data_IF_551019990733
#
_entry.id   IF_551019990733
#
_cell.length_a   1.000
_cell.length_b   1.000
_cell.length_c   1.000
_cell.angle_alpha   90.00
_cell.angle_beta   90.00
_cell.angle_gamma   90.00
#
_symmetry.space_group_name_H-M   'P 1'
#
loop_
_entity.id
_entity.type
_entity.pdbx_description
1 polymer ?
#
# COMPACT_ATOMS: atom_id res chain seq x y z
N UNK A 1 -16.41 25.27 -23.32
CA UNK A 1 -16.53 24.17 -22.40
C UNK A 1 -16.53 24.48 -21.22
N UNK A 2 -18.04 24.07 -20.59
CA UNK A 2 -17.91 24.40 -18.58
C UNK A 2 -16.66 23.85 -17.72
N UNK A 3 -16.67 24.51 -17.23
CA UNK A 3 -15.77 24.07 -16.20
C UNK A 3 -16.14 22.99 -15.67
N UNK A 4 -14.87 21.64 -15.09
CA UNK A 4 -15.59 20.17 -14.01
C UNK A 4 -16.16 20.74 -13.35
N UNK A 5 -17.18 20.07 -12.36
CA UNK A 5 -17.51 20.13 -11.35
C UNK A 5 -16.63 19.82 -10.03
N UNK A 6 -16.88 20.18 -8.93
CA UNK A 6 -15.78 19.97 -8.19
C UNK A 6 -15.67 18.25 -7.44
N UNK A 7 -16.85 17.72 -7.74
CA UNK A 7 -16.44 16.24 -7.70
C UNK A 7 -16.34 15.48 -8.89
N UNK A 8 -16.50 16.47 -10.46
CA UNK A 8 -15.51 15.12 -11.71
C UNK A 8 -13.75 15.87 -11.35
N UNK A 9 -13.58 16.80 -10.78
CA UNK A 9 -12.39 17.23 -10.29
C UNK A 9 -11.55 16.07 -9.64
N UNK A 10 -12.08 16.35 -8.02
CA UNK A 10 -11.49 15.08 -7.47
C UNK A 10 -11.73 13.65 -7.94
N UNK A 11 -12.65 13.05 -8.63
CA UNK A 11 -12.85 12.07 -9.95
C UNK A 11 -11.37 12.32 -10.70
N UNK A 12 -10.92 12.99 -11.50
CA UNK A 12 -10.08 13.46 -11.94
C UNK A 12 -8.67 12.78 -11.44
N UNK A 13 -8.88 13.83 -10.52
CA UNK A 13 -7.36 13.75 -9.69
C UNK A 13 -7.08 12.07 -9.05
N UNK A 14 -8.02 11.91 -8.65
CA UNK A 14 -7.86 10.31 -7.79
C UNK A 14 -7.59 9.20 -9.05
N UNK A 15 -8.07 9.11 -10.34
CA UNK A 15 -7.92 8.50 -11.57
C UNK A 15 -6.47 8.52 -11.36
N UNK A 16 -6.10 9.71 -11.60
CA UNK A 16 -4.13 9.97 -11.91
C UNK A 16 -3.57 9.12 -10.78
N UNK A 17 -3.70 9.24 -9.56
CA UNK A 17 -3.14 8.50 -8.57
C UNK A 17 -3.67 7.26 -8.91
N UNK A 18 -4.23 6.59 -8.23
CA UNK A 18 -4.63 4.93 -9.66
C UNK A 18 -3.76 4.79 -10.53
N UNK A 19 -3.85 5.15 -11.63
CA UNK A 19 -3.08 4.80 -12.36
C UNK A 19 -1.66 5.19 -12.20
N UNK A 20 -1.01 5.95 -11.69
CA UNK A 20 -0.01 6.64 -11.49
C UNK A 20 1.41 5.33 -10.57
N UNK A 21 0.58 4.75 -9.82
CA UNK A 21 1.80 4.11 -8.82
C UNK A 21 0.81 2.92 -8.32
N UNK A 22 1.49 1.79 -8.04
CA UNK A 22 0.88 0.54 -7.20
C UNK A 22 0.21 1.09 -5.59
N UNK A 23 -0.53 -0.08 -5.23
CA UNK A 23 -0.79 0.17 -3.74
C UNK A 23 0.79 -0.41 -2.94
N UNK A 24 1.28 -0.24 -2.32
CA UNK A 24 2.74 -0.48 -1.44
C UNK A 24 2.79 0.00 -0.35
N UNK A 25 3.44 -0.34 0.46
CA UNK A 25 4.13 -0.24 2.04
C UNK A 25 5.59 0.13 1.57
N UNK A 26 6.57 -0.46 0.22
CA UNK A 26 7.88 -0.36 0.07
C UNK A 26 8.59 0.90 0.29
N UNK A 27 7.86 1.73 0.11
CA UNK A 27 8.50 3.58 0.61
C UNK A 27 8.42 3.84 1.68
N UNK A 28 7.14 3.54 2.34
CA UNK A 28 7.12 3.62 4.04
C UNK A 28 7.95 2.94 5.09
N UNK A 29 8.36 1.70 4.35
CA UNK A 29 9.17 1.04 5.06
C UNK A 29 10.97 1.64 4.78
N UNK A 30 10.72 1.74 3.45
CA UNK A 30 12.52 2.49 3.23
C UNK A 30 12.19 3.91 3.86
N UNK A 31 11.88 4.63 3.91
CA UNK A 31 12.04 5.93 4.75
C UNK A 31 11.85 5.15 6.64
N UNK A 32 11.22 4.24 6.88
CA UNK A 32 11.45 3.83 8.07
C UNK A 32 12.92 3.37 8.47
N UNK A 33 13.64 2.56 7.74
CA UNK A 33 14.54 1.93 7.97
C UNK A 33 15.86 3.29 7.67
N UNK A 34 15.87 4.26 6.73
CA UNK A 34 16.49 4.95 6.40
C UNK A 34 16.45 6.04 7.65
N UNK A 35 15.33 6.34 7.77
CA UNK A 35 15.75 7.35 9.17
C UNK A 35 15.78 6.70 10.45
N UNK A 36 15.58 5.68 10.74
CA UNK A 36 16.40 4.85 11.98
C UNK A 36 18.08 4.53 11.74
N UNK A 37 18.67 4.83 10.43
CA UNK A 37 19.89 4.21 10.31
C UNK A 37 20.08 2.83 10.08
N UNK A 38 19.00 1.94 9.43
CA UNK A 38 18.11 0.67 9.71
C UNK A 38 19.43 0.21 7.94
N UNK A 39 20.20 -0.76 7.96
CA UNK A 39 20.26 -1.27 6.63
C UNK A 39 19.20 -2.63 6.36
N UNK A 40 18.98 -2.69 5.06
CA UNK A 40 18.37 -3.81 4.41
C UNK A 40 18.65 -5.51 5.11
N UNK A 41 20.35 -5.30 5.32
CA UNK A 41 21.07 -6.75 5.49
C UNK A 41 20.40 -6.49 7.03
N UNK A 42 20.54 -5.77 8.17
CA UNK A 42 20.27 -5.51 9.55
C UNK A 42 18.44 -6.19 9.39
N UNK A 43 17.74 -5.17 8.96
CA UNK A 43 16.00 -5.27 8.48
C UNK A 43 15.49 -7.03 8.57
N UNK A 44 16.66 -7.88 7.34
CA UNK A 44 16.31 -9.16 7.25
C UNK A 44 16.91 -9.80 7.88
N UNK A 45 18.24 -9.88 8.51
CA UNK A 45 18.41 -10.55 9.76
C UNK A 45 17.28 -10.70 11.12
N UNK A 46 16.63 -9.67 11.53
CA UNK A 46 15.82 -9.94 12.45
C UNK A 46 14.60 -8.68 12.07
N UNK A 47 13.40 -8.88 11.15
CA UNK A 47 12.91 -8.06 10.56
C UNK A 47 11.65 -7.71 11.37
N UNK A 48 11.32 -7.87 12.87
CA UNK A 48 10.40 -7.78 13.62
C UNK A 48 10.99 -6.83 14.98
N UNK A 49 12.52 -7.35 15.52
CA UNK A 49 12.92 -6.21 16.70
C UNK A 49 13.85 -4.99 16.22
N UNK A 50 14.57 -5.47 14.64
CA UNK A 50 15.45 -4.33 14.07
C UNK A 50 14.35 -2.76 14.17
N UNK A 51 13.36 -3.00 13.48
CA UNK A 51 12.45 -1.57 13.26
C UNK A 51 11.10 -1.38 14.15
N UNK A 52 11.12 -2.18 15.55
CA UNK A 52 10.35 -2.30 16.32
C UNK A 52 10.77 -0.49 17.05
N UNK A 53 9.56 -0.14 17.45
CA UNK A 53 9.84 1.49 17.35
C UNK A 53 10.15 2.82 16.73
N UNK A 54 10.95 2.09 15.54
CA UNK A 54 11.25 3.26 15.20
C UNK A 54 11.13 4.35 14.67
N UNK A 55 9.48 4.16 14.27
CA UNK A 55 8.62 5.41 14.25
C UNK A 55 8.71 6.05 15.14
N UNK A 56 8.42 5.80 16.23
CA UNK A 56 8.04 6.58 17.64
C UNK A 56 9.39 7.37 17.88
N UNK A 57 10.65 6.44 17.76
CA UNK A 57 12.04 7.07 18.18
C UNK A 57 12.41 7.95 17.36
N UNK A 58 12.29 7.80 15.96
CA UNK A 58 13.14 9.16 15.05
C UNK A 58 11.91 9.69 14.49
N UNK A 59 10.67 9.77 14.45
CA UNK A 59 10.23 10.47 13.35
C UNK A 59 9.08 11.36 14.62
N UNK A 60 8.67 12.65 14.05
CA UNK A 60 8.07 13.47 14.88
C UNK A 60 6.95 13.82 13.77
N UNK A 61 5.46 13.96 14.84
CA UNK A 61 4.03 14.06 13.83
C UNK A 61 4.13 15.62 13.52
N UNK A 62 5.51 16.57 13.84
CA UNK A 62 5.44 18.58 13.76
C UNK A 62 4.81 18.58 12.50
N UNK A 63 5.46 18.00 10.85
CA UNK A 63 5.14 18.39 9.94
C UNK A 63 5.28 17.53 9.12
N UNK A 64 4.34 17.56 8.01
CA UNK A 64 4.07 16.61 6.48
C UNK A 64 4.90 16.53 5.30
N UNK A 65 5.78 17.80 5.77
CA UNK A 65 6.93 17.73 4.43
C UNK A 65 7.93 16.85 4.69
N UNK A 66 8.48 16.76 6.52
CA UNK A 66 9.46 15.48 6.88
C UNK A 66 8.89 14.11 6.02
N UNK A 67 7.28 13.58 5.98
CA UNK A 67 6.92 12.40 5.49
C UNK A 67 6.84 12.39 3.97
N UNK A 68 7.49 13.60 3.31
CA UNK A 68 6.94 13.91 1.63
C UNK A 68 7.36 12.41 0.89
N UNK A 69 8.04 11.90 1.54
CA UNK A 69 8.76 10.83 0.89
C UNK A 69 7.86 9.57 0.74
N UNK A 70 6.76 9.40 2.03
CA UNK A 70 5.97 8.36 2.12
C UNK A 70 4.33 8.55 1.38
N UNK A 71 4.25 9.82 0.43
CA UNK A 71 2.96 10.29 0.00
C UNK A 71 3.23 10.37 -1.25
N UNK A 72 4.71 11.62 -1.13
CA UNK A 72 4.62 12.80 -2.49
C UNK A 72 4.93 11.54 -3.53
N UNK A 73 5.65 10.18 -3.87
CA UNK A 73 6.09 9.69 -4.99
C UNK A 73 4.69 8.66 -5.34
N UNK A 74 4.81 8.27 -6.43
CA UNK A 74 3.44 7.72 -7.64
C UNK A 74 2.92 6.56 -6.45
N UNK A 75 3.67 5.90 -5.66
CA UNK A 75 3.29 4.62 -4.62
C UNK A 75 2.79 4.99 -3.78
N UNK A 76 2.14 4.10 -3.18
CA UNK A 76 1.60 4.15 -2.03
C UNK A 76 0.22 3.34 -1.09
N UNK A 77 0.42 3.56 0.28
CA UNK A 77 -1.16 2.80 0.92
C UNK A 77 -2.04 3.80 0.73
N UNK A 78 -3.33 3.36 1.34
CA UNK A 78 -4.34 4.28 1.20
C UNK A 78 -4.48 5.59 2.08
N UNK A 79 -3.66 5.64 2.61
CA UNK A 79 -3.14 7.29 3.88
C UNK A 79 -2.66 7.92 2.58
N UNK A 80 -1.56 7.92 1.98
CA UNK A 80 -1.07 8.23 0.61
C UNK A 80 -1.08 8.57 -0.26
N UNK A 81 -2.68 7.86 -0.55
CA UNK A 81 -3.50 8.29 -2.01
C UNK A 81 -4.43 9.60 -0.76
N UNK A 82 -4.86 9.24 -0.35
CA UNK A 82 -5.81 10.32 0.47
C UNK A 82 -5.22 11.65 0.26
N UNK A 83 -3.86 11.62 0.87
CA UNK A 83 -2.96 12.80 1.52
C UNK A 83 -2.45 13.47 0.35
N UNK A 84 -1.73 12.63 -0.84
CA UNK A 84 -2.04 13.30 -2.33
C UNK A 84 -3.04 13.87 -2.81
N UNK A 85 -3.81 13.85 -2.88
CA UNK A 85 -5.44 14.18 -3.93
C UNK A 85 -5.67 15.28 -2.78
N UNK A 86 -5.79 15.14 -1.27
CA UNK A 86 -5.89 16.72 -0.60
C UNK A 86 -4.85 17.17 -1.22
N UNK A 87 -3.85 17.23 -0.98
CA UNK A 87 -2.61 18.28 -1.38
C UNK A 87 -2.60 18.91 -3.05
N UNK A 88 -3.35 18.04 -3.83
CA UNK A 88 -2.94 18.56 -5.28
C UNK A 88 -4.79 19.35 -5.41
N UNK A 89 -5.68 19.00 -4.68
CA UNK A 89 -6.89 19.11 -4.98
C UNK A 89 -6.96 21.09 -4.09
N UNK A 90 -6.62 20.92 -2.50
CA UNK A 90 -6.59 22.00 -2.14
C UNK A 90 -5.85 23.31 -2.72
N UNK A 91 -4.94 23.04 -4.33
CA UNK A 91 -4.49 24.04 -4.50
C UNK A 91 -5.48 25.17 -5.65
N UNK A 92 -6.80 24.22 -6.07
CA UNK A 92 -7.67 24.74 -6.21
C UNK A 92 -8.68 25.47 -5.71
N UNK A 93 -8.88 26.77 -6.77
CA UNK A 93 -9.27 28.23 -5.77
C UNK A 93 -10.56 28.23 -6.68
N UNK A 94 -11.87 28.93 -6.54
CA UNK A 94 -12.82 29.52 -6.70
C UNK A 94 -12.45 30.94 -7.84
N UNK A 95 -13.30 31.46 -8.49
CA UNK A 95 -13.66 32.68 -9.81
C UNK A 95 -13.12 34.00 -8.45
N UNK A 96 -13.35 34.01 -7.05
CA UNK A 96 -13.20 34.85 -6.10
C UNK A 96 -11.72 34.67 -5.65
N UNK A 97 -10.81 33.51 -5.97
CA UNK A 97 -9.90 32.98 -4.57
C UNK A 97 -9.79 32.89 -3.87
N UNK A 98 -11.21 31.86 -3.35
CA UNK A 98 -11.51 31.13 -2.45
C UNK A 98 -11.34 29.70 -2.50
N UNK A 99 -10.45 28.58 -1.28
CA UNK A 99 -10.36 27.40 -1.54
C UNK A 99 -11.50 26.87 -1.82
N UNK A 100 -11.60 25.71 -3.10
CA UNK A 100 -12.81 24.98 -3.21
C UNK A 100 -13.06 24.22 -2.46
N UNK A 101 -11.99 23.27 -2.20
CA UNK A 101 -11.14 22.04 -1.15
C UNK A 101 -10.93 22.49 0.03
N UNK A 102 -11.83 21.88 1.18
CA UNK A 102 -11.38 21.92 2.49
C UNK A 102 -11.48 20.38 3.22
N UNK A 103 -10.33 19.54 2.98
CA UNK A 103 -10.51 18.34 3.70
C UNK A 103 -10.33 18.20 4.99
N UNK A 104 -10.86 17.05 5.47
CA UNK A 104 -10.45 16.63 6.82
C UNK A 104 -10.12 15.18 6.37
N UNK A 105 -9.41 14.81 7.78
CA UNK A 105 -8.94 12.95 7.60
C UNK A 105 -9.54 12.77 8.58
N UNK A 106 -10.36 11.53 8.66
CA UNK A 106 -11.10 10.74 9.81
C UNK A 106 -10.39 9.36 9.82
N UNK A 107 -9.78 9.02 11.35
CA UNK A 107 -9.54 7.94 11.30
C UNK A 107 -10.47 6.58 12.20
N UNK A 108 -10.52 5.89 11.00
CA UNK A 108 -11.61 4.81 11.25
C UNK A 108 -11.05 3.33 11.25
N UNK A 109 -9.81 3.18 12.36
CA UNK A 109 -9.15 2.53 12.57
C UNK A 109 -8.67 1.47 11.78
N UNK A 110 -7.49 1.77 11.05
CA UNK A 110 -7.21 0.88 10.38
C UNK A 110 -7.27 1.40 8.76
N UNK A 111 -8.77 2.36 8.43
CA UNK A 111 -8.95 2.89 7.57
C UNK A 111 -9.29 4.61 7.88
N UNK A 112 -8.91 4.86 7.04
CA UNK A 112 -8.58 6.09 7.10
C UNK A 112 -9.55 6.91 5.64
N UNK A 113 -10.57 7.90 5.67
CA UNK A 113 -11.12 8.65 4.57
C UNK A 113 -10.96 10.05 4.91
N UNK A 114 -10.41 10.55 3.60
CA UNK A 114 -10.68 12.12 3.90
C UNK A 114 -12.25 12.84 2.78
N UNK A 115 -12.59 13.69 3.68
CA UNK A 115 -13.79 14.55 3.64
C UNK A 115 -13.79 15.77 3.54
N UNK A 116 -14.47 16.30 1.91
CA UNK A 116 -13.96 17.92 2.31
C UNK A 116 -15.67 18.47 2.72
N UNK A 117 -14.89 19.31 3.53
CA UNK A 117 -16.40 20.24 4.51
C UNK A 117 -17.13 21.20 3.72
N UNK A 118 -16.31 21.65 2.24
CA UNK A 118 -17.52 22.33 1.52
C UNK A 118 -17.83 21.83 0.55
N UNK A 119 -17.67 20.73 0.01
CA UNK A 119 -18.65 20.11 -1.19
C UNK A 119 -18.81 18.45 -0.47
N UNK A 120 -18.61 18.23 0.46
CA UNK A 120 -19.47 16.63 0.81
C UNK A 120 -18.91 15.39 0.29
N UNK A 121 -17.91 16.06 -0.77
CA UNK A 121 -16.61 14.68 -1.35
C UNK A 121 -15.96 13.72 -0.11
N UNK A 122 -15.69 12.55 -0.55
CA UNK A 122 -15.07 11.61 -0.05
C UNK A 122 -14.37 11.19 -0.79
N UNK A 123 -13.37 11.31 -0.25
CA UNK A 123 -11.94 9.93 -1.30
C UNK A 123 -11.29 8.81 0.07
N UNK A 124 -12.10 7.87 -1.04
CA UNK A 124 -11.46 6.63 -0.40
C UNK A 124 -10.34 5.64 -1.52
N UNK A 125 -9.47 5.54 -1.40
CA UNK A 125 -8.64 4.66 -2.34
C UNK A 125 -9.52 2.88 -2.73
N UNK A 126 -10.19 2.22 -1.82
CA UNK A 126 -11.16 1.51 -1.55
C UNK A 126 -12.41 1.50 -1.98
N UNK A 127 -13.59 2.74 -2.24
CA UNK A 127 -14.17 2.36 -3.04
C UNK A 127 -14.40 2.22 -4.56
N UNK A 128 -15.82 1.65 -4.77
CA UNK A 128 -16.03 0.83 -6.15
C UNK A 128 -16.36 2.65 -7.09
N UNK A 129 -16.68 3.42 -6.34
CA UNK A 129 -17.00 4.30 -7.28
C UNK A 129 -16.02 4.88 -7.99
N UNK A 130 -16.26 5.31 -9.60
CA UNK A 130 -15.10 6.14 -10.26
C UNK A 130 -14.15 6.90 -9.88
N UNK A 131 -12.59 6.91 -9.62
CA UNK A 131 -12.11 7.52 -9.12
C UNK A 131 -11.88 7.65 -8.11
N UNK A 132 -12.52 6.47 -6.75
CA UNK A 132 -12.63 6.68 -5.32
C UNK A 132 -13.30 7.94 -4.96
N UNK A 133 -13.91 8.73 -5.76
CA UNK A 133 -14.63 9.99 -5.18
C UNK A 133 -15.86 10.36 -5.38
N UNK A 134 -16.58 10.37 -4.09
CA UNK A 134 -17.68 10.18 -3.96
C UNK A 134 -18.49 11.80 -3.23
N UNK A 135 -19.50 12.28 -3.62
CA UNK A 135 -20.50 12.85 -2.75
C UNK A 135 -20.84 11.89 -1.67
N UNK A 136 -20.77 11.99 -0.17
CA UNK A 136 -21.88 11.88 0.67
C UNK A 136 -22.66 12.34 1.63
N UNK A 137 -23.94 12.72 1.29
CA UNK A 137 -24.72 13.78 1.78
C UNK A 137 -24.45 13.56 3.51
N UNK A 138 -24.95 13.97 4.30
CA UNK A 138 -25.16 14.53 5.65
C UNK A 138 -26.60 12.83 5.98
N UNK A 139 -26.10 12.21 6.96
CA UNK A 139 -27.81 11.76 7.31
C UNK A 139 -27.58 10.14 7.01
N UNK A 140 -27.50 9.61 5.75
CA UNK A 140 -27.81 8.62 5.34
C UNK A 140 -26.75 7.33 5.01
N UNK A 141 -26.69 6.16 4.93
CA UNK A 141 -25.77 5.20 5.33
C UNK A 141 -25.66 5.09 3.15
N UNK A 142 -24.64 5.51 2.71
CA UNK A 142 -23.71 5.08 1.54
C UNK A 142 -23.46 3.85 1.20
N UNK A 143 -24.43 3.15 0.71
CA UNK A 143 -23.88 1.75 0.38
C UNK A 143 -23.31 1.59 -1.09
N UNK A 144 -22.44 1.45 -1.13
CA UNK A 144 -21.93 0.98 -2.39
C UNK A 144 -22.02 -0.75 -3.04
N UNK A 145 -22.66 -1.35 -4.04
CA UNK A 145 -22.93 -2.33 -4.31
C UNK A 145 -21.79 -3.34 -4.63
N UNK A 146 -20.62 -3.02 -5.02
CA UNK A 146 -19.79 -3.67 -5.44
C UNK A 146 -18.76 -4.06 -4.09
N UNK A 147 -19.03 -3.14 -3.23
CA UNK A 147 -18.34 -3.34 -2.00
C UNK A 147 -18.74 -3.45 -0.66
N UNK A 148 -18.29 -4.76 0.37
CA UNK A 148 -19.27 -4.92 1.37
C UNK A 148 -18.93 -3.49 2.35
N UNK A 149 -18.19 -2.40 1.97
CA UNK A 149 -18.39 -1.08 2.62
C UNK A 149 -20.00 -0.36 2.70
N UNK A 150 -19.98 0.54 3.93
CA UNK A 150 -20.88 1.72 4.07
C UNK A 150 -20.46 2.52 4.67
N UNK A 151 -20.26 3.79 4.58
CA UNK A 151 -20.44 5.00 4.94
C UNK A 151 -21.32 5.93 5.67
N UNK A 152 -21.13 7.09 6.59
CA UNK A 152 -21.85 7.65 6.81
C UNK A 152 -21.14 8.58 7.23
N UNK A 153 -21.98 10.13 7.32
CA UNK A 153 -21.28 11.54 8.10
C UNK A 153 -22.73 11.85 8.99
N UNK A 154 -22.85 11.62 9.68
CA UNK A 154 -23.60 12.52 10.94
C UNK A 154 -23.05 13.03 12.46
N UNK A 155 -23.73 14.14 12.54
CA UNK A 155 -23.24 15.22 13.69
C UNK A 155 -21.74 15.37 13.65
N UNK A 156 -21.16 15.51 12.52
CA UNK A 156 -19.46 15.89 12.60
C UNK A 156 -18.81 14.41 12.84
N UNK A 157 -19.63 13.39 12.64
CA UNK A 157 -19.15 11.68 13.00
C UNK A 157 -18.98 11.00 11.56
N UNK A 158 -17.87 10.74 11.32
CA UNK A 158 -17.55 10.01 10.15
C UNK A 158 -17.62 8.59 10.62
N UNK A 159 -18.57 7.75 10.09
CA UNK A 159 -18.52 6.20 10.30
C UNK A 159 -18.38 5.39 8.95
N UNK A 160 -18.24 4.21 9.21
CA UNK A 160 -17.78 3.20 8.06
C UNK A 160 -17.98 1.91 9.05
N UNK A 161 -18.60 0.58 7.98
CA UNK A 161 -18.90 -0.68 8.17
C UNK A 161 -18.17 -1.39 7.43
N UNK A 162 -18.08 -2.66 8.04
CA UNK A 162 -18.16 -3.76 6.39
C UNK A 162 -19.37 -4.56 6.53
N UNK A 163 -20.47 -4.96 5.84
CA UNK A 163 -21.45 -5.93 6.29
C UNK A 163 -20.76 -7.45 5.70
N UNK A 164 -21.16 -8.40 6.52
CA UNK A 164 -20.50 -9.70 6.77
C UNK A 164 -19.29 -10.22 7.87
N UNK A 165 -18.94 -9.40 9.29
CA UNK A 165 -18.76 -9.59 9.91
C UNK A 165 -19.75 -10.00 11.50
N UNK A 166 -19.25 -11.15 12.12
CA UNK A 166 -20.73 -11.79 12.93
C UNK A 166 -20.74 -10.73 14.03
N UNK A 167 -19.09 -9.65 14.33
CA UNK A 167 -19.38 -8.57 14.95
C UNK A 167 -19.12 -7.37 14.47
N UNK A 168 -20.45 -6.83 13.48
CA UNK A 168 -19.76 -5.57 12.71
C UNK A 168 -19.95 -4.69 14.02
N UNK A 169 -19.19 -3.41 14.29
CA UNK A 169 -18.85 -2.90 14.97
C UNK A 169 -18.47 -1.54 13.92
N UNK A 170 -19.46 -0.80 13.90
CA UNK A 170 -19.03 0.71 13.32
C UNK A 170 -18.10 1.27 14.05
N UNK A 171 -17.62 1.57 12.57
CA UNK A 171 -15.83 2.32 13.07
C UNK A 171 -16.03 4.07 13.45
N UNK A 172 -16.20 4.18 14.10
CA UNK A 172 -16.40 5.80 14.02
C UNK A 172 -15.55 6.73 14.54
N UNK A 173 -15.20 8.15 13.76
CA UNK A 173 -14.45 9.13 14.36
C UNK A 173 -15.14 10.54 14.74
N UNK A 174 -15.10 11.19 15.85
CA UNK A 174 -15.88 12.40 15.29
C UNK A 174 -14.63 13.25 15.32
N UNK A 175 -13.31 13.38 15.58
CA UNK A 175 -12.07 14.17 15.74
C UNK A 175 -11.20 14.10 14.28
N UNK A 176 -10.92 14.68 13.44
CA UNK A 176 -10.40 14.88 12.63
C UNK A 176 -9.39 14.83 12.82
N UNK A 177 -7.81 14.24 12.18
CA UNK A 177 -6.51 14.52 11.81
C UNK A 177 -6.09 15.10 10.79
N UNK A 178 -4.70 15.41 10.99
CA UNK A 178 -3.71 16.45 10.19
C UNK A 178 -3.29 15.41 8.71
N UNK A 179 -2.86 15.53 8.04
CA UNK A 179 -2.08 14.82 6.74
C UNK A 179 -0.90 14.04 7.74
N UNK A 180 0.03 14.87 8.51
CA UNK A 180 1.15 14.41 9.52
C UNK A 180 1.03 13.27 10.26
N UNK A 181 -0.46 13.60 11.13
CA UNK A 181 -0.62 12.39 11.84
C UNK A 181 -1.30 11.26 11.40
N UNK A 182 -2.01 11.70 10.17
CA UNK A 182 -2.66 10.13 9.47
C UNK A 182 -1.32 9.33 8.85
N UNK A 183 -0.65 10.27 7.96
CA UNK A 183 0.92 8.97 7.72
C UNK A 183 1.54 8.64 8.87
N UNK A 184 1.81 9.70 9.75
CA UNK A 184 2.39 8.99 10.95
C UNK A 184 1.75 7.98 11.20
N UNK A 185 0.42 7.46 11.71
CA UNK A 185 0.12 6.54 12.35
C UNK A 185 -0.07 5.60 11.16
N UNK A 186 0.26 5.70 9.88
CA UNK A 186 0.19 4.76 8.78
C UNK A 186 1.79 3.94 8.28
N UNK A 187 2.21 4.59 8.88
CA UNK A 187 4.13 4.43 9.03
C UNK A 187 4.32 3.53 10.39
N UNK A 188 3.37 3.68 11.60
CA UNK A 188 3.23 2.60 12.58
C UNK A 188 2.55 1.23 12.47
N UNK A 189 1.87 1.01 11.39
CA UNK A 189 0.90 0.20 10.91
C UNK A 189 1.95 -0.90 10.04
N UNK A 190 2.71 -0.31 8.84
CA UNK A 190 3.70 -0.57 8.08
C UNK A 190 5.00 -1.16 9.17
N UNK A 191 5.36 -0.41 10.11
CA UNK A 191 6.21 -1.09 10.96
C UNK A 191 5.75 -2.26 11.56
N UNK A 192 4.31 -2.13 11.76
CA UNK A 192 3.97 -3.41 12.52
C UNK A 192 3.82 -4.37 11.96
N UNK A 193 3.27 -4.46 11.00
CA UNK A 193 3.75 -5.05 9.74
C UNK A 193 4.66 -6.02 8.56
N UNK A 194 5.50 -4.74 8.64
CA UNK A 194 6.85 -5.06 7.74
C UNK A 194 7.71 -6.40 7.73
N UNK A 195 7.64 -7.20 9.16
CA UNK A 195 8.18 -8.26 9.18
C UNK A 195 7.41 -9.64 8.44
N UNK A 196 6.25 -9.39 8.43
CA UNK A 196 5.45 -10.39 8.12
C UNK A 196 5.24 -10.19 6.47
N UNK A 197 5.14 -9.17 5.88
CA UNK A 197 4.43 -8.80 4.74
C UNK A 197 4.48 -7.75 4.31
N UNK A 198 5.19 -7.30 3.23
CA UNK A 198 5.08 -6.43 2.61
C UNK A 198 4.23 -6.19 1.09
N UNK A 199 3.25 -6.09 0.79
CA UNK A 199 2.57 -6.02 -0.53
C UNK A 199 2.53 -4.65 -1.50
N UNK A 200 2.69 -5.24 -2.63
CA UNK A 200 2.72 -4.37 -3.92
C UNK A 200 1.87 -4.69 -4.82
N UNK A 201 0.97 -4.13 -4.51
CA UNK A 201 -0.29 -4.32 -5.37
C UNK A 201 -0.82 -3.67 -7.02
N UNK A 202 -0.29 -4.27 -8.22
CA UNK A 202 -0.33 -3.44 -8.87
C UNK A 202 -1.88 -3.08 -9.47
N UNK A 203 -2.39 -1.89 -9.85
CA UNK A 203 -3.65 -1.36 -10.03
C UNK A 203 -3.60 -0.10 -11.25
N UNK A 204 -5.17 -0.29 -11.82
CA UNK A 204 -5.58 0.73 -12.89
C UNK A 204 -7.29 1.08 -12.95
N UNK A 205 -7.66 1.38 -13.31
CA UNK A 205 -8.91 1.94 -14.00
C UNK A 205 -9.48 0.76 -14.71
N UNK A 206 -10.57 0.69 -14.56
CA UNK A 206 -11.34 -0.13 -15.53
C UNK A 206 -12.10 1.05 -16.77
N UNK A 207 -13.01 0.02 -17.58
CA UNK A 207 -13.86 0.79 -18.81
C UNK A 207 -14.55 1.76 -17.57
N UNK A 208 -15.29 1.51 -16.49
CA UNK A 208 -15.96 2.31 -15.58
C UNK A 208 -15.57 3.54 -15.12
N UNK A 209 -14.19 3.27 -15.11
CA UNK A 209 -13.00 4.45 -14.20
C UNK A 209 -13.41 4.20 -12.99
N UNK A 210 -13.24 2.89 -12.64
CA UNK A 210 -13.36 2.10 -11.10
C UNK A 210 -12.16 1.58 -10.96
N UNK A 211 -11.57 1.52 -9.52
CA UNK A 211 -10.30 0.98 -8.95
C UNK A 211 -10.08 -0.33 -9.36
N UNK A 212 -8.95 -1.05 -10.73
CA UNK A 212 -9.05 -2.65 -9.79
C UNK A 212 -7.98 -2.79 -9.83
N UNK A 213 -7.93 -3.86 -9.16
CA UNK A 213 -6.41 -4.32 -8.60
C UNK A 213 -5.82 -5.71 -9.55
N UNK A 214 -4.86 -5.89 -9.82
CA UNK A 214 -4.19 -6.74 -10.82
C UNK A 214 -3.30 -7.96 -10.01
N UNK A 215 -2.09 -7.94 -10.44
CA UNK A 215 -0.89 -9.15 -10.04
C UNK A 215 -0.61 -8.53 -8.69
N UNK A 216 -0.54 -9.33 -7.56
CA UNK A 216 0.48 -9.03 -6.14
C UNK A 216 1.59 -9.63 -6.47
N UNK A 217 2.86 -8.71 -5.99
CA UNK A 217 4.01 -8.58 -5.21
C UNK A 217 4.02 -8.77 -3.98
N UNK A 218 4.25 -9.99 -3.28
CA UNK A 218 4.65 -9.44 -1.63
C UNK A 218 6.33 -10.19 -0.95
N UNK A 219 6.55 -9.17 -0.39
CA UNK A 219 8.00 -9.35 0.34
C UNK A 219 7.53 -10.16 1.69
N UNK A 220 8.26 -11.24 1.72
CA UNK A 220 7.87 -11.85 3.46
C UNK A 220 9.02 -12.38 4.18
N UNK A 221 9.76 -11.17 4.94
CA UNK A 221 10.94 -11.17 5.40
C UNK A 221 10.79 -12.19 6.08
N UNK A 222 9.93 -12.47 7.06
CA UNK A 222 9.77 -13.86 8.25
C UNK A 222 9.76 -15.28 7.49
N UNK A 223 9.32 -15.36 6.28
CA UNK A 223 9.55 -16.56 5.83
C UNK A 223 10.71 -16.56 4.43
N UNK A 224 11.57 -15.66 4.80
CA UNK A 224 12.85 -15.54 3.54
C UNK A 224 12.18 -15.91 1.82
N UNK A 225 11.40 -14.97 1.88
CA UNK A 225 10.48 -15.14 0.26
C UNK A 225 9.89 -13.65 -0.41
N UNK A 226 9.47 -13.98 -1.10
CA UNK A 226 9.05 -12.68 -2.35
C UNK A 226 8.21 -13.98 -2.94
N UNK A 227 6.66 -13.63 -2.86
CA UNK A 227 5.51 -14.44 -3.25
C UNK A 227 4.85 -12.93 -4.06
N UNK A 228 4.13 -14.19 -5.50
CA UNK A 228 3.79 -13.40 -6.47
C UNK A 228 2.39 -14.24 -6.80
N UNK A 229 1.28 -13.32 -7.11
CA UNK A 229 0.08 -14.28 -7.20
C UNK A 229 -0.68 -13.36 -8.51
N UNK A 230 -1.44 -13.57 -9.36
CA UNK A 230 -1.92 -13.11 -10.55
C UNK A 230 -2.89 -12.54 -10.10
N UNK A 231 -3.97 -12.68 -8.70
CA UNK A 231 -4.75 -12.03 -8.08
C UNK A 231 -4.80 -12.45 -6.91
N UNK A 232 -5.16 -11.55 -5.96
CA UNK A 232 -5.54 -11.54 -4.72
C UNK A 232 -6.70 -13.41 -4.60
N UNK A 233 -7.01 -13.45 -5.27
CA UNK A 233 -8.06 -14.44 -4.95
C UNK A 233 -6.81 -16.17 -5.39
N UNK A 234 -6.12 -15.80 -6.46
CA UNK A 234 -4.83 -16.73 -6.10
C UNK A 234 -3.73 -17.16 -5.05
N UNK A 235 -3.61 -15.32 -4.52
CA UNK A 235 -2.85 -16.08 -3.50
C UNK A 235 -3.62 -16.70 -2.30
N UNK A 236 -5.07 -16.62 -1.95
CA UNK A 236 -5.80 -16.99 -1.03
C UNK A 236 -5.63 -18.37 -1.15
N UNK A 237 -6.06 -18.86 -2.44
CA UNK A 237 -6.06 -20.25 -3.09
C UNK A 237 -4.48 -20.76 -3.07
N UNK A 238 -3.82 -20.36 -2.77
CA UNK A 238 -2.35 -21.01 -2.58
C UNK A 238 -1.41 -21.15 -4.09
N UNK A 239 -1.99 -20.45 -5.24
CA UNK A 239 -1.54 -20.79 -6.46
C UNK A 239 -0.94 -18.94 -6.64
N UNK A 240 0.37 -19.60 -6.23
CA UNK A 240 1.86 -18.57 -6.49
C UNK A 240 2.88 -18.73 -6.74
N UNK A 241 3.66 -18.13 -7.47
CA UNK A 241 4.68 -18.22 -8.21
C UNK A 241 5.81 -17.64 -6.50
N UNK A 242 6.87 -17.92 -6.23
CA UNK A 242 7.59 -18.03 -5.44
C UNK A 242 8.88 -18.00 -5.16
N UNK A 243 9.94 -16.61 -4.89
CA UNK A 243 11.28 -16.33 -4.74
C UNK A 243 11.72 -17.12 -3.75
N UNK A 244 12.03 -18.36 -3.42
CA UNK A 244 11.65 -18.52 -2.04
C UNK A 244 13.68 -18.20 -1.78
N UNK A 245 14.16 -17.73 -0.90
CA UNK A 245 15.95 -18.13 -0.04
C UNK A 245 15.98 -18.89 0.87
N UNK A 246 16.96 -19.51 0.86
CA UNK A 246 17.31 -20.05 1.61
C UNK A 246 16.80 -20.10 3.31
N UNK A 247 16.64 -20.99 4.11
CA UNK A 247 16.17 -20.98 5.42
C UNK A 247 16.90 -21.80 6.35
N UNK A 248 17.16 -21.69 7.43
CA UNK A 248 18.37 -22.16 7.85
C UNK A 248 17.89 -23.11 8.96
N UNK A 249 18.17 -24.54 9.41
CA UNK A 249 17.51 -25.61 9.56
C UNK A 249 18.75 -26.07 10.93
N UNK A 250 17.90 -26.65 12.05
CA UNK A 250 19.10 -27.27 13.06
C UNK A 250 19.14 -28.69 12.36
N UNK A 251 20.75 -28.96 12.41
CA UNK A 251 20.84 -30.39 12.31
C UNK A 251 20.87 -31.38 13.18
N UNK A 252 21.29 -32.28 12.99
CA UNK A 252 21.18 -33.73 14.39
C UNK A 252 22.35 -32.98 15.28
N UNK A 253 23.46 -31.98 14.95
CA UNK A 253 23.91 -31.84 16.55
C UNK A 253 23.09 -30.49 16.94
N UNK A 254 22.20 -29.70 16.20
CA UNK A 254 21.17 -28.65 16.89
C UNK A 254 22.38 -27.49 16.91
N UNK A 255 23.13 -27.32 15.52
CA UNK A 255 23.50 -26.67 14.90
C UNK A 255 22.50 -25.68 13.65
N UNK A 256 22.24 -24.74 13.70
CA UNK A 256 21.72 -23.83 12.59
C UNK A 256 22.67 -23.54 11.25
N UNK A 257 22.01 -24.14 10.45
CA UNK A 257 22.90 -24.85 8.89
C UNK A 257 22.03 -23.99 8.00
N UNK A 258 22.62 -23.64 6.93
CA UNK A 258 21.44 -23.42 5.66
C UNK A 258 20.94 -24.60 5.89
N UNK A 259 19.72 -24.94 5.00
CA UNK A 259 19.01 -26.08 4.30
C UNK A 259 19.27 -26.33 2.48
N UNK A 260 20.40 -27.48 3.04
CA UNK A 260 21.19 -27.35 1.24
C UNK A 260 20.50 -27.43 0.44
N UNK A 261 18.77 -28.39 0.59
CA UNK A 261 17.91 -28.38 -0.53
C UNK A 261 17.26 -26.80 -0.88
N UNK A 262 17.14 -26.10 -0.23
CA UNK A 262 16.86 -24.68 -0.64
C UNK A 262 18.21 -23.40 -0.90
N UNK A 263 19.29 -24.34 -1.09
CA UNK A 263 20.04 -23.21 -1.38
C UNK A 263 20.27 -22.99 -3.10
N UNK A 264 20.10 -21.51 -3.38
CA UNK A 264 20.14 -21.95 -4.57
C UNK A 264 21.40 -21.22 -4.85
N UNK A 265 21.80 -21.21 -6.85
CA UNK A 265 22.95 -19.99 -7.41
C UNK A 265 22.56 -18.87 -7.75
N UNK A 266 23.71 -18.19 -8.47
CA UNK A 266 24.14 -17.16 -9.00
C UNK A 266 22.89 -17.44 -10.48
N UNK A 267 22.70 -18.57 -10.98
CA UNK A 267 22.07 -18.08 -12.38
C UNK A 267 20.69 -18.68 -11.69
N UNK A 268 20.23 -19.33 -10.28
CA UNK A 268 18.89 -19.45 -10.00
C UNK A 268 18.10 -17.83 -9.62
N UNK A 269 19.22 -16.94 -9.15
CA UNK A 269 18.79 -15.33 -9.52
C UNK A 269 18.43 -15.07 -10.28
N UNK A 270 19.61 -15.31 -11.31
CA UNK A 270 19.05 -14.63 -12.65
C UNK A 270 17.53 -14.86 -12.90
N UNK A 271 17.57 -16.31 -13.06
CA UNK A 271 16.01 -16.45 -13.41
C UNK A 271 15.27 -16.01 -12.45
N UNK A 272 15.13 -15.97 -11.58
CA UNK A 272 14.37 -16.01 -10.53
C UNK A 272 13.97 -14.02 -10.79
N UNK A 273 14.65 -12.88 -10.84
CA UNK A 273 14.78 -11.73 -12.09
C UNK A 273 13.82 -11.67 -12.64
N UNK A 274 14.12 -12.50 -14.09
CA UNK A 274 13.19 -13.06 -14.91
C UNK A 274 11.85 -13.38 -14.96
N UNK A 275 12.24 -14.11 -13.74
CA UNK A 275 10.62 -14.52 -13.45
C UNK A 275 9.57 -13.46 -12.85
N UNK A 276 10.18 -12.50 -12.27
CA UNK A 276 9.55 -11.31 -11.72
C UNK A 276 9.28 -10.38 -12.32
N UNK A 277 10.22 -9.85 -13.75
CA UNK A 277 9.64 -9.21 -14.56
C UNK A 277 8.85 -9.65 -15.50
N UNK A 278 8.68 -10.90 -15.84
CA UNK A 278 7.82 -11.68 -16.67
C UNK A 278 6.48 -11.17 -16.21
N UNK A 279 6.34 -11.47 -14.74
CA UNK A 279 5.24 -11.61 -13.91
C UNK A 279 4.18 -10.12 -13.59
N UNK A 280 5.67 -9.36 -13.71
CA UNK A 280 4.79 -7.64 -13.54
C UNK A 280 4.20 -7.25 -14.62
N UNK A 281 5.01 -7.68 -15.93
CA UNK A 281 4.19 -7.49 -17.91
C UNK A 281 3.22 -8.20 -18.02
N UNK A 282 3.06 -9.55 -17.72
CA UNK A 282 1.75 -10.20 -17.57
C UNK A 282 0.70 -10.05 -16.54
N UNK A 283 1.21 -9.82 -15.40
CA UNK A 283 0.35 -9.87 -14.27
C UNK A 283 0.16 -8.11 -13.93
N UNK A 284 0.80 -7.39 -14.26
CA UNK A 284 1.15 -6.05 -13.42
C UNK A 284 -0.12 -5.14 -13.94
N UNK A 285 -0.97 -5.84 -14.73
CA UNK A 285 -1.96 -4.72 -15.74
C UNK A 285 -1.67 -3.83 -16.75
N UNK A 286 -2.24 -2.83 -17.44
CA UNK A 286 -2.02 -1.79 -18.56
C UNK A 286 -0.83 -1.12 -18.19
N UNK A 287 -0.48 -0.99 -16.92
CA UNK A 287 0.19 0.17 -16.38
C UNK A 287 1.37 -0.74 -15.49
N UNK A 288 1.45 -1.88 -15.54
CA UNK A 288 2.10 -2.72 -14.57
C UNK A 288 4.03 -2.58 -14.31
N UNK A 289 4.45 -2.16 -15.62
CA UNK A 289 5.33 -1.94 -16.24
C UNK A 289 6.07 -0.48 -16.15
N UNK A 290 4.67 0.88 -16.19
CA UNK A 290 5.23 1.70 -15.29
C UNK A 290 5.47 2.01 -14.15
N UNK A 291 4.48 1.43 -13.33
CA UNK A 291 4.42 1.20 -12.21
C UNK A 291 5.42 0.94 -11.26
N UNK A 292 5.79 -0.08 -11.92
CA UNK A 292 7.59 -0.82 -11.54
C UNK A 292 8.98 -0.36 -11.43
N UNK A 293 8.96 0.74 -13.12
CA UNK A 293 10.16 1.15 -13.64
C UNK A 293 10.07 2.50 -12.86
N UNK A 294 9.13 3.50 -13.08
CA UNK A 294 9.05 4.66 -12.89
C UNK A 294 8.73 5.49 -11.78
N UNK A 295 8.35 4.53 -10.92
CA UNK A 295 7.97 4.92 -9.20
C UNK A 295 9.56 4.60 -8.39
N UNK A 296 10.29 4.11 -9.06
CA UNK A 296 11.32 3.58 -8.13
C UNK A 296 11.33 2.20 -7.75
N UNK A 297 10.32 1.46 -7.81
CA UNK A 297 10.04 0.11 -7.33
C UNK A 297 11.30 -0.91 -7.19
N UNK A 298 11.17 -0.63 -8.55
CA UNK A 298 12.38 -1.54 -9.04
C UNK A 298 13.46 -1.51 -8.40
N UNK A 299 14.05 -0.57 -8.33
CA UNK A 299 15.35 -0.14 -7.61
C UNK A 299 15.32 -0.17 -6.30
N UNK A 300 14.62 -0.17 -5.82
CA UNK A 300 14.10 -0.65 -4.33
C UNK A 300 14.06 -2.60 -3.54
N UNK A 301 13.09 -3.25 -4.68
CA UNK A 301 13.31 -4.51 -5.18
C UNK A 301 15.09 -4.91 -5.23
N UNK A 302 15.45 -4.89 -5.88
CA UNK A 302 16.81 -4.74 -6.21
C UNK A 302 17.45 -4.78 -5.41
N UNK A 303 17.66 -3.67 -4.32
CA UNK A 303 18.26 -3.20 -3.81
C UNK A 303 18.08 -4.54 -2.38
N UNK A 304 16.75 -4.80 -2.27
CA UNK A 304 16.44 -5.24 -1.01
C UNK A 304 16.74 -6.86 -1.38
N UNK A 305 16.65 -7.28 -2.54
CA UNK A 305 16.96 -8.71 -2.92
C UNK A 305 18.35 -8.94 -3.21
N UNK A 306 19.16 -8.11 -3.92
CA UNK A 306 20.46 -7.89 -3.32
C UNK A 306 21.10 -8.23 -1.87
N UNK A 307 20.38 -7.57 -0.94
CA UNK A 307 20.20 -7.17 0.72
C UNK A 307 20.44 -8.84 1.07
N UNK A 308 19.24 -9.48 0.64
CA UNK A 308 18.52 -10.33 1.00
C UNK A 308 19.90 -11.89 0.20
N UNK A 309 20.15 -12.08 -0.80
CA UNK A 309 21.42 -12.65 -1.38
C UNK A 309 22.48 -12.65 -0.48
N UNK A 310 23.09 -11.42 -0.12
CA UNK A 310 23.77 -11.13 0.65
C UNK A 310 23.69 -11.59 2.51
N UNK A 311 22.25 -11.68 2.74
CA UNK A 311 22.09 -12.02 4.19
C UNK A 311 21.37 -13.35 4.56
N UNK A 312 21.00 -14.26 3.11
CA UNK A 312 20.49 -15.49 3.04
C UNK A 312 21.22 -16.23 2.14
N UNK A 313 21.71 -15.85 1.51
CA UNK A 313 21.88 -16.78 -0.05
C UNK A 313 21.38 -16.83 -0.94
N UNK A 314 21.37 -17.09 -2.27
CA UNK A 314 20.88 -17.58 -3.77
C UNK A 314 19.63 -17.89 -3.44
N UNK A 315 18.30 -17.44 -4.17
CA UNK A 315 17.05 -18.03 -3.60
C UNK A 315 16.97 -18.95 -5.02
N UNK A 316 15.99 -20.00 -4.54
CA UNK A 316 15.01 -20.14 -5.81
C UNK A 316 13.97 -20.00 -6.36
N UNK A 317 12.93 -20.61 -7.49
CA UNK A 317 12.01 -20.13 -7.68
C UNK A 317 11.01 -21.81 -7.74
N UNK A 318 9.77 -21.65 -6.97
CA UNK A 318 9.25 -22.68 -6.17
C UNK A 318 7.61 -22.09 -6.76
N UNK A 319 7.20 -23.08 -7.51
CA UNK A 319 5.24 -23.04 -7.74
C UNK A 319 4.89 -23.66 -6.72
N UNK A 320 4.07 -22.94 -6.00
CA UNK A 320 3.24 -23.37 -5.45
C UNK A 320 1.50 -23.77 -5.91
N UNK A 321 1.33 -24.47 -6.51
CA UNK A 321 -0.33 -25.01 -6.97
C UNK A 321 -0.99 -25.72 -5.86
N UNK A 322 -1.63 -25.37 -4.96
CA UNK A 322 -2.67 -26.13 -3.99
C UNK A 322 -3.57 -26.55 -4.95
N UNK A 323 -3.65 -27.72 -5.38
CA UNK A 323 -4.94 -28.73 -5.80
C UNK A 323 -6.10 -28.62 -4.92
#
# INVERSE_FOLDING_TARGET
>A
MSQPTPLQQAQSECLKIIDGGPYTGMFMLKHILHTAGISYSQFLVDPKHSIRGATNAYMNMATIEQLAPTWSVDSGRCTSFAVKAINNLNAHKDAKGNPIFKFEIYDLYRHRVARCRNTGIVLDSSSSIPGGAFILPEGNWGVFPETNASWKFKNSESMFERQGKVNGQVKKSSTPISSAQAMFTCLCEVEASAYKTIPTLFRSVDRNHVAVFHGMIMWSPRDHALEMGATITDLRAGRRLVIQFPKYIKNKSGETVPDPKMMGTEENLHSCLEHLLIFVREHGGPYGEHQWTNTGLEAFNTELIQAAVDTWGYPKLVAYVVN
#
